data_IF_214207251305
#
_entry.id   IF_214207251305
#
_cell.length_a   1.000
_cell.length_b   1.000
_cell.length_c   1.000
_cell.angle_alpha   90.00
_cell.angle_beta   90.00
_cell.angle_gamma   90.00
#
_symmetry.space_group_name_H-M   'P 1'
#
loop_
_entity.id
_entity.type
_entity.pdbx_description
1 polymer ?
#
# COMPACT_ATOMS: atom_id res chain seq x y z
N UNK A 1 59.26 -3.72 -58.73
CA UNK A 1 58.63 -5.19 -59.21
C UNK A 1 57.57 -5.04 -58.70
N UNK A 2 56.57 -5.63 -59.39
CA UNK A 2 55.26 -6.21 -60.10
C UNK A 2 54.85 -7.60 -59.46
N UNK A 3 53.88 -8.27 -58.44
CA UNK A 3 53.12 -9.05 -58.65
C UNK A 3 51.88 -8.44 -57.59
N UNK A 4 50.69 -8.32 -58.20
CA UNK A 4 49.32 -8.98 -58.45
C UNK A 4 48.82 -9.72 -57.72
N UNK A 5 47.62 -9.07 -57.84
CA UNK A 5 46.30 -9.93 -57.68
C UNK A 5 45.89 -11.05 -56.13
N UNK A 6 44.83 -10.29 -55.57
CA UNK A 6 43.56 -11.32 -55.48
C UNK A 6 42.83 -10.53 -54.17
N UNK A 7 41.52 -10.07 -55.06
CA UNK A 7 40.22 -9.84 -54.38
C UNK A 7 39.20 -11.11 -54.04
N UNK A 8 39.31 -11.17 -52.85
CA UNK A 8 38.03 -11.69 -52.38
C UNK A 8 37.05 -11.01 -51.38
N UNK A 9 35.98 -10.79 -52.02
CA UNK A 9 34.85 -10.15 -51.74
C UNK A 9 34.09 -11.44 -51.07
N UNK A 10 34.41 -11.41 -49.91
CA UNK A 10 33.38 -12.41 -48.92
C UNK A 10 32.33 -11.38 -48.09
N UNK A 11 31.08 -11.96 -48.70
CA UNK A 11 29.75 -10.72 -47.92
C UNK A 11 29.55 -11.87 -47.04
N UNK A 12 30.11 -11.45 -45.82
CA UNK A 12 29.37 -11.88 -44.72
C UNK A 12 28.32 -10.93 -43.95
N UNK A 13 27.43 -11.53 -44.69
CA UNK A 13 26.26 -10.89 -43.93
C UNK A 13 26.27 -10.66 -42.44
N UNK A 14 26.38 -9.30 -42.15
CA UNK A 14 26.32 -8.47 -40.56
C UNK A 14 25.01 -8.04 -40.35
N UNK A 15 23.97 -9.47 -39.86
CA UNK A 15 22.94 -8.80 -39.76
C UNK A 15 23.40 -7.68 -38.62
N UNK A 16 22.74 -6.73 -38.81
CA UNK A 16 22.69 -5.36 -38.02
C UNK A 16 21.76 -5.71 -36.85
N UNK A 17 21.59 -6.17 -36.31
CA UNK A 17 20.19 -6.32 -35.51
C UNK A 17 20.66 -5.22 -34.35
N UNK A 18 20.34 -4.18 -34.69
CA UNK A 18 19.73 -3.09 -33.74
C UNK A 18 18.95 -3.53 -33.09
N UNK A 19 19.64 -3.94 -32.02
CA UNK A 19 18.46 -4.45 -30.83
C UNK A 19 18.32 -2.77 -30.09
N UNK A 20 17.57 -1.50 -30.92
CA UNK A 20 16.60 -0.84 -29.74
C UNK A 20 16.23 -1.15 -28.58
N UNK A 21 16.93 -1.39 -27.70
CA UNK A 21 16.44 -1.48 -26.18
C UNK A 21 15.52 0.06 -26.07
N UNK A 22 14.66 -0.67 -26.11
CA UNK A 22 13.22 1.11 -26.15
C UNK A 22 13.14 0.28 -24.67
N UNK A 23 13.94 0.87 -23.43
CA UNK A 23 13.24 0.54 -22.19
C UNK A 23 11.99 1.54 -22.16
N UNK A 24 10.83 0.83 -22.32
CA UNK A 24 9.87 1.79 -21.52
C UNK A 24 9.62 1.53 -20.35
N UNK A 25 10.29 2.56 -19.69
CA UNK A 25 10.21 3.05 -18.40
C UNK A 25 8.24 2.91 -18.22
N UNK A 26 8.13 2.16 -17.29
CA UNK A 26 6.79 2.45 -17.23
C UNK A 26 6.28 3.11 -15.87
N UNK A 27 6.67 4.83 -16.34
CA UNK A 27 6.04 5.60 -15.36
C UNK A 27 4.82 4.65 -15.00
N UNK A 28 4.81 4.77 -13.02
CA UNK A 28 3.98 4.14 -12.23
C UNK A 28 2.85 5.12 -12.12
N UNK A 29 1.98 4.95 -12.87
CA UNK A 29 0.86 6.13 -12.96
C UNK A 29 0.52 6.28 -11.32
N UNK A 30 0.57 7.49 -10.98
CA UNK A 30 0.25 7.86 -9.89
C UNK A 30 -0.83 8.51 -9.86
N UNK A 31 -2.17 8.19 -9.82
CA UNK A 31 -3.42 8.84 -9.73
C UNK A 31 -3.32 9.01 -7.70
N UNK A 32 -3.68 10.41 -7.74
CA UNK A 32 -3.78 10.84 -6.21
C UNK A 32 -4.99 10.51 -5.79
N UNK A 33 -5.80 10.94 -4.72
CA UNK A 33 -7.25 10.43 -3.71
C UNK A 33 -8.17 11.53 -4.91
N UNK A 34 -9.37 11.68 -5.73
CA UNK A 34 -10.00 12.63 -5.64
C UNK A 34 -10.52 13.10 -4.58
N UNK A 35 -10.84 12.60 -3.74
CA UNK A 35 -11.78 12.84 -2.54
C UNK A 35 -10.78 13.26 -1.09
N UNK A 36 -11.20 14.29 -0.07
CA UNK A 36 -10.44 14.23 0.51
C UNK A 36 -11.24 13.59 2.04
N UNK A 37 -11.29 13.11 2.58
CA UNK A 37 -12.26 12.82 3.87
C UNK A 37 -12.45 13.50 4.69
N UNK A 38 -13.95 13.51 5.25
CA UNK A 38 -14.03 14.70 6.74
C UNK A 38 -13.51 14.19 7.93
N UNK A 39 -13.15 15.44 8.40
CA UNK A 39 -12.79 15.34 9.59
C UNK A 39 -11.41 16.72 10.22
N UNK A 40 -11.42 16.94 11.00
CA UNK A 40 -9.83 17.94 11.78
C UNK A 40 -9.04 17.04 10.88
N UNK A 41 -7.42 18.41 10.63
CA UNK A 41 -6.54 17.54 9.97
C UNK A 41 -5.76 17.20 11.08
N UNK A 42 -5.02 16.20 11.18
CA UNK A 42 -4.12 15.89 12.00
C UNK A 42 -3.17 16.84 13.10
N UNK A 43 -3.39 16.68 14.26
CA UNK A 43 -2.52 17.75 14.87
C UNK A 43 -1.29 17.51 15.40
N UNK A 44 -0.47 17.94 15.78
CA UNK A 44 1.35 18.23 16.26
C UNK A 44 1.44 16.88 16.95
N UNK A 45 0.38 16.05 17.70
CA UNK A 45 0.59 15.38 18.42
C UNK A 45 0.19 13.92 17.74
N UNK A 46 -0.69 13.35 17.41
CA UNK A 46 -1.16 12.52 16.41
C UNK A 46 0.14 12.43 15.49
N UNK A 47 0.56 13.39 15.18
CA UNK A 47 2.13 12.93 13.94
C UNK A 47 3.08 12.46 14.46
N UNK A 48 3.35 13.14 15.73
CA UNK A 48 4.21 12.58 16.54
C UNK A 48 4.20 11.31 16.83
N UNK A 49 3.02 10.97 17.42
CA UNK A 49 3.02 9.58 17.74
C UNK A 49 3.00 8.21 16.61
N UNK A 50 2.36 8.81 15.86
CA UNK A 50 2.94 8.16 14.50
C UNK A 50 4.24 7.87 13.99
N UNK A 51 4.68 8.97 14.11
CA UNK A 51 6.30 8.83 13.75
C UNK A 51 6.61 8.23 15.17
N UNK A 52 6.65 8.03 15.68
CA UNK A 52 7.22 7.49 17.04
C UNK A 52 6.45 5.73 16.81
N UNK A 53 5.62 5.68 16.48
CA UNK A 53 5.32 3.86 15.59
C UNK A 53 6.19 3.31 14.49
N UNK A 54 6.21 4.51 13.19
CA UNK A 54 6.88 3.96 12.29
C UNK A 54 8.49 3.76 12.81
N UNK A 55 9.38 4.08 13.80
CA UNK A 55 10.43 3.50 14.43
C UNK A 55 10.48 2.54 15.42
N UNK A 56 9.26 2.45 16.09
CA UNK A 56 9.50 1.04 16.60
C UNK A 56 8.61 -0.12 16.59
N UNK A 57 7.42 0.30 15.63
CA UNK A 57 7.09 -1.16 15.26
C UNK A 57 7.66 -1.52 13.83
N UNK A 58 7.04 -2.94 13.72
CA UNK A 58 7.75 -3.45 12.85
C UNK A 58 6.20 -3.46 11.50
N UNK A 59 5.59 -2.58 11.29
CA UNK A 59 3.89 -2.94 10.63
C UNK A 59 4.18 -3.79 9.51
N UNK A 60 4.53 -4.73 9.59
CA UNK A 60 4.39 -5.75 8.93
C UNK A 60 2.58 -6.55 9.12
N UNK A 61 1.66 -6.49 7.73
CA UNK A 61 1.86 -6.22 6.37
C UNK A 61 2.28 -5.03 5.50
N UNK A 62 1.68 -3.98 6.28
CA UNK A 62 1.40 -2.57 5.62
C UNK A 62 2.45 -1.38 6.31
N UNK A 63 3.35 -1.15 5.48
CA UNK A 63 3.66 0.16 5.74
C UNK A 63 2.92 1.28 5.98
N UNK A 64 3.02 2.65 6.64
CA UNK A 64 2.38 3.45 6.79
C UNK A 64 1.03 3.31 7.38
N UNK A 65 0.62 2.37 8.27
CA UNK A 65 -0.17 2.03 9.01
C UNK A 65 0.34 1.97 10.41
N UNK A 66 0.33 3.40 10.76
CA UNK A 66 0.90 3.54 12.02
C UNK A 66 0.36 3.21 13.69
N UNK A 67 -0.70 2.31 13.00
CA UNK A 67 -1.41 1.94 14.76
C UNK A 67 -1.33 0.62 13.94
N UNK A 68 -1.58 -0.03 15.41
CA UNK A 68 -1.86 -1.75 15.62
C UNK A 68 -2.76 -1.58 17.02
N UNK A 69 -3.52 -2.62 16.40
CA UNK A 69 -4.70 -2.94 17.00
C UNK A 69 -4.82 -4.47 17.09
N UNK A 70 -5.53 -5.13 18.21
CA UNK A 70 -5.63 -5.96 18.60
C UNK A 70 -7.28 -6.43 19.37
N UNK A 71 -8.00 -7.53 18.67
CA UNK A 71 -9.37 -7.51 19.48
C UNK A 71 -10.12 -8.37 18.97
N UNK A 72 -11.54 -9.42 19.56
CA UNK A 72 -12.16 -10.41 18.78
C UNK A 72 -13.19 -9.41 18.60
N UNK A 73 -14.19 -9.92 17.47
CA UNK A 73 -14.94 -9.39 17.04
C UNK A 73 -16.16 -10.29 17.01
N UNK A 74 -17.21 -10.29 18.10
CA UNK A 74 -18.52 -11.18 18.42
C UNK A 74 -19.56 -11.05 16.87
N UNK A 75 -19.67 -12.14 15.90
CA UNK A 75 -20.68 -12.04 15.76
C UNK A 75 -22.22 -11.68 16.06
N UNK A 76 -22.59 -10.71 15.51
CA UNK A 76 -24.16 -10.62 15.78
C UNK A 76 -25.01 -11.14 16.38
N UNK A 77 -25.80 -12.09 15.07
CA UNK A 77 -26.53 -13.69 15.39
C UNK A 77 -25.99 -14.97 16.50
N UNK A 78 -24.45 -14.58 16.68
CA UNK A 78 -23.87 -15.68 17.15
C UNK A 78 -22.60 -15.50 18.12
N UNK A 79 -22.73 -14.77 19.13
CA UNK A 79 -21.65 -14.14 19.81
C UNK A 79 -20.45 -15.04 20.07
N UNK A 80 -21.03 -16.39 20.08
CA UNK A 80 -19.62 -17.62 20.47
C UNK A 80 -18.72 -17.58 19.57
N UNK A 81 -19.24 -17.14 18.50
CA UNK A 81 -18.27 -17.15 17.07
C UNK A 81 -17.55 -15.70 17.15
N UNK A 82 -16.13 -15.96 17.76
CA UNK A 82 -15.60 -14.61 17.27
C UNK A 82 -14.62 -14.91 16.47
N UNK A 83 -14.20 -13.67 16.13
CA UNK A 83 -12.76 -13.45 14.87
C UNK A 83 -11.79 -12.51 15.55
N UNK A 84 -10.73 -13.33 15.74
CA UNK A 84 -9.45 -12.55 16.18
C UNK A 84 -9.28 -11.51 15.23
N UNK A 85 -8.93 -10.33 15.08
CA UNK A 85 -8.52 -9.17 14.07
C UNK A 85 -7.44 -8.64 14.41
N UNK A 86 -6.73 -8.29 13.79
CA UNK A 86 -5.20 -7.75 13.93
C UNK A 86 -5.71 -6.53 12.99
N UNK A 87 -5.50 -5.54 13.31
CA UNK A 87 -5.96 -4.36 12.74
C UNK A 87 -4.72 -3.15 12.43
N UNK A 88 -4.23 -3.05 11.17
CA UNK A 88 -3.56 -2.10 11.37
C UNK A 88 -3.84 -1.51 10.41
N UNK A 89 -4.35 0.01 10.83
CA UNK A 89 -4.92 1.03 10.75
C UNK A 89 -4.05 2.58 10.65
N UNK A 90 -4.55 3.28 9.62
CA UNK A 90 -4.03 4.33 9.01
C UNK A 90 -4.59 5.91 9.53
N UNK A 91 -4.20 6.33 10.33
CA UNK A 91 -4.88 7.52 10.88
C UNK A 91 -5.00 8.58 9.49
N UNK A 92 -6.55 9.10 9.10
CA UNK A 92 -6.58 9.97 7.76
C UNK A 92 -6.55 11.54 8.31
N UNK A 93 -7.63 11.36 9.42
CA UNK A 93 -6.86 12.64 9.75
C UNK A 93 -7.95 12.38 11.64
N UNK A 94 -8.17 13.76 12.12
CA UNK A 94 -7.94 13.30 13.87
C UNK A 94 -9.68 13.14 14.36
N UNK A 95 -10.45 12.75 13.28
CA UNK A 95 -11.84 12.18 13.03
C UNK A 95 -12.59 10.65 12.02
N UNK A 96 -11.34 10.07 11.70
CA UNK A 96 -11.18 8.66 10.81
C UNK A 96 -9.85 8.14 10.76
N UNK A 97 -10.25 6.89 11.28
CA UNK A 97 -9.22 5.96 10.65
C UNK A 97 -9.52 4.80 9.66
N UNK A 98 -8.70 4.46 8.88
CA UNK A 98 -8.88 3.44 7.77
C UNK A 98 -7.71 2.20 8.28
N UNK A 99 -8.83 1.07 8.38
CA UNK A 99 -7.93 -0.02 8.63
C UNK A 99 -7.84 -1.19 7.87
N UNK A 100 -6.83 -1.88 8.01
CA UNK A 100 -7.18 -3.29 6.97
C UNK A 100 -7.21 -4.25 8.36
N UNK A 101 -7.41 -5.48 8.38
CA UNK A 101 -8.19 -6.39 9.66
C UNK A 101 -7.14 -7.53 8.78
N UNK A 102 -6.03 -8.43 9.44
CA UNK A 102 -5.74 -9.39 8.87
C UNK A 102 -6.16 -10.32 10.42
N UNK A 103 -5.86 -11.67 10.12
CA UNK A 103 -5.77 -12.92 10.76
C UNK A 103 -4.95 -13.56 11.72
N UNK A 104 -4.12 -12.17 11.52
CA UNK A 104 -2.54 -12.29 12.14
C UNK A 104 -1.74 -11.42 11.91
N UNK A 105 -0.73 -11.18 13.19
CA UNK A 105 -0.15 -9.97 12.50
C UNK A 105 1.79 -10.61 11.71
N UNK A 106 1.95 -11.81 10.64
CA UNK A 106 2.76 -11.84 10.38
C UNK A 106 2.36 -11.75 8.64
N UNK A 107 3.60 -11.38 7.84
CA UNK A 107 3.64 -11.01 6.54
C UNK A 107 2.65 -11.68 5.76
N UNK A 108 2.36 -12.81 6.09
CA UNK A 108 1.54 -14.30 5.46
C UNK A 108 0.25 -14.32 6.02
N UNK A 109 -0.14 -13.24 6.74
CA UNK A 109 -1.37 -13.31 6.90
C UNK A 109 -2.56 -13.17 6.41
N UNK A 110 -3.22 -13.35 6.46
CA UNK A 110 -4.60 -13.05 5.55
C UNK A 110 -5.66 -12.03 5.51
N UNK A 111 -6.04 -11.78 4.49
CA UNK A 111 -7.11 -10.30 4.78
C UNK A 111 -8.71 -11.05 4.67
N UNK A 112 -9.13 -10.05 6.29
CA UNK A 112 -10.31 -10.94 6.93
C UNK A 112 -11.15 -9.53 6.37
N UNK A 113 -10.94 -8.18 6.77
CA UNK A 113 -12.19 -7.48 6.39
C UNK A 113 -11.12 -5.88 6.41
N UNK A 114 -11.79 -4.87 6.21
CA UNK A 114 -11.62 -3.23 6.10
C UNK A 114 -12.52 -2.93 7.51
N UNK A 115 -12.16 -1.84 8.06
CA UNK A 115 -12.69 -1.06 8.82
C UNK A 115 -12.67 0.57 8.77
N UNK A 116 -13.71 1.27 9.04
CA UNK A 116 -13.55 2.60 8.83
C UNK A 116 -14.21 3.22 10.27
N UNK A 117 -13.25 3.49 11.16
CA UNK A 117 -13.48 4.38 12.37
C UNK A 117 -13.35 5.64 12.33
N UNK A 118 -14.80 5.80 13.11
CA UNK A 118 -15.22 7.73 12.97
C UNK A 118 -15.36 7.92 14.02
N UNK A 119 -14.79 9.13 14.47
CA UNK A 119 -14.98 9.70 15.68
C UNK A 119 -16.61 9.84 16.28
N UNK A 120 -17.16 10.46 17.52
CA UNK A 120 -18.33 10.58 18.40
C UNK A 120 -18.74 11.85 17.55
N UNK A 121 -18.28 12.38 17.09
CA UNK A 121 -18.42 13.97 16.68
C UNK A 121 -18.93 13.80 15.51
N UNK A 122 -18.28 12.84 14.53
CA UNK A 122 -18.68 12.14 13.08
C UNK A 122 -19.94 11.52 13.43
N UNK A 123 -20.19 10.43 14.15
CA UNK A 123 -21.16 9.94 14.34
C UNK A 123 -22.19 10.48 14.62
N UNK A 124 -22.36 11.59 14.89
CA UNK A 124 -23.40 12.34 15.59
C UNK A 124 -24.23 13.25 14.42
N UNK A 125 -23.15 13.25 13.31
CA UNK A 125 -24.40 13.86 12.32
C UNK A 125 -24.62 12.92 11.31
N UNK A 126 -24.46 11.50 11.38
CA UNK A 126 -24.99 10.76 10.37
C UNK A 126 -26.52 10.78 10.03
N UNK A 127 -26.51 10.35 9.13
CA UNK A 127 -28.46 10.27 8.83
C UNK A 127 -28.99 9.17 9.74
N UNK A 128 -30.30 9.52 10.36
CA UNK A 128 -30.54 8.47 10.64
C UNK A 128 -31.22 7.19 9.45
N UNK A 129 -31.00 5.59 10.22
CA UNK A 129 -31.21 4.86 9.35
C UNK A 129 -32.74 4.64 9.03
#
# INVERSE_FOLDING_TARGET
MVPSRISITIVAGVAVVAGTLFSTGAAAQRSLPDTTPAGTPKDAQTRMLESGARLLQGNAPLAGFDIYLDGFHPMKDNPEMQVEAHHFCRQINEDLAQCVLFDGNTRTANLNGIEYIISEKMYGILPPE
#
